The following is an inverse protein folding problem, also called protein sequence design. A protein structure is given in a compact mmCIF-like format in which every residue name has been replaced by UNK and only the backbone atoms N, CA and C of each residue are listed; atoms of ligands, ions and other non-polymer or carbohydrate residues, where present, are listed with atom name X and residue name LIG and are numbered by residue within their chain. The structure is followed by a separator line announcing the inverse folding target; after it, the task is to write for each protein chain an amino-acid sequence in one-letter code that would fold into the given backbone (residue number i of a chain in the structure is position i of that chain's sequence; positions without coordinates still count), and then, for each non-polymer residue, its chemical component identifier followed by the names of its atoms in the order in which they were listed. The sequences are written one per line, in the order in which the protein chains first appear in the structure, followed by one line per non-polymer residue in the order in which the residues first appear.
data_IF_458431145377
#
_entry.id   IF_458431145377
#
_cell.length_a   1.000
_cell.length_b   1.000
_cell.length_c   1.000
_cell.angle_alpha   90.00
_cell.angle_beta   90.00
_cell.angle_gamma   90.00
#
_symmetry.space_group_name_H-M   'P 1'
#
loop_
_entity.id
_entity.type
_entity.pdbx_description
1 polymer ?
#
# COMPACT_ATOMS: atom_id res chain seq x y z
N UNK A 1 2.16 -8.38 -14.55
CA UNK A 1 2.69 -6.75 -14.27
C UNK A 1 2.20 -6.07 -15.05
N UNK A 2 1.59 -5.48 -14.47
CA UNK A 2 1.50 -4.44 -15.94
C UNK A 2 2.92 -3.40 -16.45
N UNK A 3 3.15 -3.43 -17.60
CA UNK A 3 4.01 -2.38 -17.80
C UNK A 3 3.88 -0.82 -17.35
N UNK A 4 2.97 -0.77 -17.06
CA UNK A 4 2.88 0.87 -16.72
C UNK A 4 3.54 0.72 -14.79
N UNK A 5 3.10 -0.23 -14.04
CA UNK A 5 3.63 -0.30 -12.64
C UNK A 5 5.19 -0.23 -12.42
N UNK A 6 5.44 -1.19 -12.84
CA UNK A 6 7.35 -1.10 -13.22
C UNK A 6 7.87 0.29 -13.63
N UNK A 7 7.34 0.91 -14.67
CA UNK A 7 8.15 2.44 -14.89
C UNK A 7 7.63 3.39 -13.89
N UNK A 8 6.39 3.42 -12.88
CA UNK A 8 6.01 4.49 -11.78
C UNK A 8 7.05 4.11 -10.82
N UNK A 9 7.25 2.97 -11.10
CA UNK A 9 8.24 2.23 -9.70
C UNK A 9 9.79 2.85 -9.86
N UNK A 10 10.20 2.77 -11.44
CA UNK A 10 11.41 2.89 -11.74
C UNK A 10 11.58 4.19 -11.53
N UNK A 11 10.79 5.49 -11.89
CA UNK A 11 10.75 7.04 -11.70
C UNK A 11 10.50 7.32 -10.43
N UNK A 12 9.99 6.63 -9.60
CA UNK A 12 10.23 6.75 -8.05
C UNK A 12 11.62 6.48 -7.33
N UNK A 13 12.24 5.45 -8.06
CA UNK A 13 13.45 5.11 -7.44
C UNK A 13 14.10 6.33 -7.99
N UNK A 14 14.40 6.03 -8.97
CA UNK A 14 15.36 7.41 -9.71
C UNK A 14 14.89 8.71 -9.31
N UNK A 15 13.74 9.59 -9.01
CA UNK A 15 13.21 10.51 -8.50
C UNK A 15 13.63 10.55 -7.07
N UNK A 16 13.71 9.60 -6.37
CA UNK A 16 14.12 9.59 -4.59
C UNK A 16 16.03 9.41 -5.06
N UNK A 17 17.03 9.23 -5.77
CA UNK A 17 17.89 8.93 -6.11
C UNK A 17 18.86 10.22 -6.48
N UNK A 18 17.59 11.14 -7.25
CA UNK A 18 18.40 12.00 -8.17
C UNK A 18 18.51 13.31 -7.42
N UNK A 19 17.84 13.76 -6.31
CA UNK A 19 17.95 15.28 -5.29
C UNK A 19 17.63 14.81 -3.79
N UNK A 20 18.93 14.17 -3.78
CA UNK A 20 18.57 14.20 -1.98
C UNK A 20 19.09 15.21 -1.41
N UNK A 21 17.33 16.01 -1.13
CA UNK A 21 17.44 16.98 -0.15
C UNK A 21 17.10 16.77 1.45
N UNK A 22 18.54 17.57 2.07
CA UNK A 22 18.12 16.96 3.79
C UNK A 22 17.47 18.01 4.23
N UNK A 23 16.24 17.08 4.81
CA UNK A 23 15.01 18.02 5.18
C UNK A 23 15.11 17.42 6.57
N UNK A 24 16.02 17.02 7.44
CA UNK A 24 15.89 16.79 8.96
C UNK A 24 15.68 17.68 9.41
N UNK A 25 15.77 19.24 9.27
CA UNK A 25 14.98 20.67 9.88
C UNK A 25 14.01 20.55 10.03
N UNK A 26 13.05 20.48 8.36
CA UNK A 26 12.09 20.98 8.20
C UNK A 26 11.11 19.17 8.96
N UNK A 27 11.57 18.27 8.85
CA UNK A 27 11.07 17.21 9.44
C UNK A 27 11.09 17.33 10.81
N UNK A 28 11.92 17.82 11.45
CA UNK A 28 11.88 18.15 12.92
C UNK A 28 11.27 19.14 13.71
N UNK A 29 10.66 20.20 12.45
CA UNK A 29 9.76 21.26 13.06
C UNK A 29 8.64 20.61 12.48
N UNK A 30 7.80 20.17 11.73
CA UNK A 30 6.49 20.09 11.87
C UNK A 30 6.18 18.82 12.22
N UNK A 31 7.13 17.69 12.60
CA UNK A 31 6.35 16.63 13.54
C UNK A 31 5.42 15.96 12.78
N UNK A 32 4.87 15.27 11.73
CA UNK A 32 4.14 14.74 11.23
C UNK A 32 3.41 13.16 11.44
N UNK A 33 4.54 12.60 12.04
CA UNK A 33 4.16 11.20 12.31
C UNK A 33 3.09 10.96 13.36
N UNK A 34 2.84 11.84 14.60
CA UNK A 34 2.27 11.85 15.42
C UNK A 34 0.71 11.92 14.68
N UNK A 35 0.31 12.86 14.09
CA UNK A 35 -0.67 13.12 12.83
C UNK A 35 -1.11 12.35 11.65
N UNK A 36 -0.28 11.36 11.86
CA UNK A 36 -0.47 10.16 10.37
C UNK A 36 -0.76 9.14 10.86
N UNK A 37 -0.47 9.09 12.41
CA UNK A 37 -0.38 7.73 13.12
C UNK A 37 -1.89 8.04 13.74
N UNK A 38 -2.34 9.32 14.04
CA UNK A 38 -3.62 9.22 15.21
C UNK A 38 -4.80 9.21 13.25
N UNK A 39 -4.57 9.92 12.39
CA UNK A 39 -5.40 9.69 11.16
C UNK A 39 -5.84 8.45 10.55
N UNK A 40 -4.34 7.66 10.71
CA UNK A 40 -4.69 6.06 10.32
C UNK A 40 -5.70 5.55 11.47
N UNK A 41 -5.31 5.40 12.45
CA UNK A 41 -6.11 5.26 13.74
C UNK A 41 -7.62 5.54 13.56
N UNK A 42 -8.15 6.85 13.08
CA UNK A 42 -9.47 7.42 13.32
C UNK A 42 -10.04 6.42 11.83
N UNK A 43 -9.51 6.32 10.93
CA UNK A 43 -10.15 5.26 9.73
C UNK A 43 -10.23 4.00 9.88
N UNK A 44 -9.07 3.29 10.90
CA UNK A 44 -9.43 1.89 11.18
C UNK A 44 -10.81 1.73 12.22
N UNK A 45 -11.17 2.70 12.84
CA UNK A 45 -12.39 3.09 13.95
C UNK A 45 -13.29 3.15 13.33
N UNK A 46 -13.18 4.39 12.14
CA UNK A 46 -14.74 4.29 11.21
C UNK A 46 -14.53 2.69 10.24
N UNK A 47 -13.98 2.21 9.69
CA UNK A 47 -14.05 1.00 9.75
C UNK A 47 -15.34 -0.26 10.15
N UNK A 48 -14.76 0.03 11.45
CA UNK A 48 -15.37 -0.93 12.40
C UNK A 48 -17.20 -0.01 12.71
N UNK A 49 -17.11 1.17 12.74
CA UNK A 49 -18.38 1.45 13.48
C UNK A 49 -19.18 2.11 12.64
N UNK A 50 -18.79 1.80 10.69
CA UNK A 50 -19.36 2.22 9.77
C UNK A 50 -19.16 1.15 8.69
N UNK A 51 -19.19 -0.28 8.89
CA UNK A 51 -19.19 -1.20 8.44
C UNK A 51 -20.26 -1.52 7.64
N UNK A 52 -21.72 -1.27 7.70
CA UNK A 52 -22.60 -1.42 6.60
C UNK A 52 -22.59 -0.46 5.37
N UNK A 53 -22.04 1.07 6.15
CA UNK A 53 -22.22 2.14 4.72
C UNK A 53 -20.69 1.84 4.08
N UNK A 54 -19.75 1.24 4.64
CA UNK A 54 -18.72 0.57 3.84
C UNK A 54 -19.53 -0.47 2.11
N UNK A 55 -19.76 -1.24 3.18
CA UNK A 55 -20.30 -2.11 1.93
C UNK A 55 -21.26 -1.90 1.35
N UNK A 56 -22.28 -0.78 1.66
CA UNK A 56 -23.88 -0.19 1.17
C UNK A 56 -23.42 0.45 0.34
N UNK A 57 -22.49 1.67 0.69
CA UNK A 57 -22.32 2.82 -0.02
C UNK A 57 -20.53 3.07 -0.25
N UNK A 58 -19.50 2.72 -0.53
CA UNK A 58 -18.00 3.20 -0.53
C UNK A 58 -17.99 4.05 -0.81
N UNK A 59 -18.84 4.82 -1.53
CA UNK A 59 -17.76 6.23 -2.22
C UNK A 59 -18.20 7.38 -0.98
N UNK A 60 -19.74 6.74 -0.13
CA UNK A 60 -19.94 7.52 0.77
C UNK A 60 -18.89 7.64 2.10
N UNK A 61 -18.57 6.29 2.19
CA UNK A 61 -17.71 6.24 3.29
C UNK A 61 -16.29 6.50 2.79
N UNK A 62 -15.88 6.38 1.79
CA UNK A 62 -14.74 7.39 1.58
C UNK A 62 -14.67 8.50 1.77
N UNK A 63 -15.63 9.55 1.56
CA UNK A 63 -16.37 10.54 1.63
C UNK A 63 -15.73 11.37 3.24
N UNK A 64 -16.64 10.54 3.87
CA UNK A 64 -16.51 10.46 5.66
C UNK A 64 -14.98 9.98 6.29
N UNK A 65 -14.24 9.12 5.64
CA UNK A 65 -12.60 8.93 5.85
C UNK A 65 -11.93 10.19 5.49
N UNK A 66 -12.60 11.06 4.07
CA UNK A 66 -11.81 12.08 3.97
C UNK A 66 -11.69 13.19 4.91
N UNK A 67 -12.67 13.28 5.31
CA UNK A 67 -13.14 14.36 6.17
C UNK A 67 -12.77 14.28 7.50
N UNK A 68 -12.82 12.93 8.07
CA UNK A 68 -12.34 12.67 9.15
C UNK A 68 -11.04 12.79 9.56
N UNK A 69 -10.23 11.97 8.34
CA UNK A 69 -8.56 11.97 8.34
C UNK A 69 -8.25 12.45 7.30
N UNK A 70 -8.87 14.55 7.37
CA UNK A 70 -8.16 14.96 6.63
C UNK A 70 -7.00 15.55 5.96
N UNK A 71 -6.07 15.25 7.09
CA UNK A 71 -4.66 15.84 7.53
C UNK A 71 -4.17 14.53 6.54
N UNK A 72 -4.33 13.09 6.77
CA UNK A 72 -3.67 12.32 6.12
C UNK A 72 -4.03 12.58 5.02
N UNK A 73 -5.69 12.72 4.23
CA UNK A 73 -5.57 12.94 3.23
C UNK A 73 -5.26 13.82 2.05
N UNK A 74 -5.04 14.81 3.24
CA UNK A 74 -4.29 16.20 2.16
C UNK A 74 -2.71 15.84 1.98
N UNK A 75 -1.99 15.54 3.30
CA UNK A 75 -0.47 15.52 2.61
C UNK A 75 -0.10 14.07 2.29
N UNK A 76 -1.00 12.95 2.86
CA UNK A 76 -0.32 11.86 2.58
C UNK A 76 -1.41 10.83 1.42
N UNK A 77 -1.73 11.27 0.47
CA UNK A 77 -2.90 10.91 -0.23
C UNK A 77 -3.00 9.17 -0.55
N UNK A 78 -1.88 8.72 -0.93
CA UNK A 78 -1.41 7.48 -1.51
C UNK A 78 -1.58 6.70 0.08
N UNK A 79 -1.02 7.00 1.04
CA UNK A 79 -1.13 5.98 2.19
C UNK A 79 -2.70 6.20 2.59
N UNK A 80 -3.91 7.42 2.96
CA UNK A 80 -4.67 7.66 2.75
C UNK A 80 -5.75 6.58 1.84
N UNK A 81 -5.26 6.31 0.59
CA UNK A 81 -6.06 5.76 -0.34
C UNK A 81 -5.88 3.99 -0.27
N UNK A 82 -4.67 3.76 0.26
CA UNK A 82 -3.87 2.21 0.87
C UNK A 82 -4.68 1.76 2.28
N UNK A 83 -4.97 2.66 2.91
CA UNK A 83 -5.46 2.13 4.71
C UNK A 83 -6.73 2.48 4.54
N UNK A 84 -7.47 3.28 3.46
CA UNK A 84 -9.54 3.01 3.08
C UNK A 84 -9.56 1.42 2.30
N UNK A 85 -8.38 1.20 1.65
CA UNK A 85 -8.46 0.09 0.67
C UNK A 85 -8.09 -1.52 1.78
N UNK A 86 -7.42 -1.31 2.89
CA UNK A 86 -6.51 -2.39 3.34
C UNK A 86 -6.04 -3.03 2.70
N UNK A 87 -5.08 -2.05 1.72
CA UNK A 87 -3.46 -2.55 0.97
C UNK A 87 -2.49 -2.49 2.22
N UNK A 88 -2.83 -1.65 3.04
CA UNK A 88 -1.51 -1.45 3.73
C UNK A 88 -1.34 -2.41 5.04
N UNK A 89 0.52 -2.76 5.07
CA UNK A 89 0.76 -3.59 5.86
C UNK A 89 0.87 -2.38 7.14
N UNK A 90 0.25 -2.61 8.26
CA UNK A 90 0.50 -1.82 9.33
C UNK A 90 1.31 -1.94 10.39
N UNK A 91 2.33 -2.89 10.11
CA UNK A 91 3.25 -3.51 10.79
C UNK A 91 4.43 -2.71 10.50
N UNK A 92 4.67 -2.53 9.15
CA UNK A 92 5.86 -2.05 8.48
C UNK A 92 5.41 -1.00 8.44
N UNK A 93 4.24 0.03 8.32
CA UNK A 93 3.69 1.05 8.82
C UNK A 93 4.06 2.00 10.14
N UNK A 94 3.61 1.22 11.12
CA UNK A 94 4.12 1.26 12.51
C UNK A 94 5.74 1.87 12.45
N UNK A 95 6.34 1.05 11.79
CA UNK A 95 8.07 0.85 11.94
C UNK A 95 8.63 2.00 11.18
N UNK A 96 7.85 2.30 9.76
CA UNK A 96 8.44 3.69 9.35
C UNK A 96 7.89 4.81 10.18
N UNK A 97 6.75 4.70 10.92
CA UNK A 97 6.64 6.42 11.84
C UNK A 97 7.28 6.33 12.77
N UNK A 98 7.61 5.06 13.46
CA UNK A 98 8.94 4.88 14.81
C UNK A 98 10.08 5.62 13.79
N UNK A 99 10.50 5.01 12.88
CA UNK A 99 11.73 5.94 12.17
C UNK A 99 11.90 7.35 11.86
N UNK A 100 10.56 7.64 11.09
CA UNK A 100 10.17 8.96 11.23
C UNK A 100 10.24 9.83 12.48
N UNK A 101 9.65 9.22 13.76
CA UNK A 101 9.30 9.79 15.25
C UNK A 101 10.85 9.76 15.91
N UNK A 102 11.84 9.14 15.44
CA UNK A 102 13.19 9.35 15.69
C UNK A 102 13.53 10.48 15.52
N UNK A 103 13.57 10.97 13.78
CA UNK A 103 14.28 12.01 13.45
C UNK A 103 13.65 13.26 13.90
N UNK A 104 12.45 13.46 14.19
CA UNK A 104 11.78 14.19 15.02
C UNK A 104 12.05 14.84 15.75
N UNK A 105 12.59 13.75 16.83
CA UNK A 105 12.68 13.40 18.20
C UNK A 105 14.71 14.04 18.21
N UNK A 106 15.29 14.08 17.49
CA UNK A 106 16.84 13.84 17.46
C UNK A 106 17.67 13.06 17.37
N UNK A 107 16.73 11.73 17.31
CA UNK A 107 17.94 10.24 17.42
C UNK A 107 18.73 9.60 16.44
N UNK A 108 17.81 9.75 15.52
CA UNK A 108 18.21 10.06 13.91
C UNK A 108 18.53 11.25 13.00
N UNK A 109 19.53 11.22 12.62
CA UNK A 109 19.52 12.05 11.25
C UNK A 109 18.39 11.55 9.92
N UNK A 110 18.02 12.64 8.95
CA UNK A 110 17.39 12.26 7.68
C UNK A 110 18.49 11.04 6.98
N UNK A 111 19.33 11.32 7.11
CA UNK A 111 20.52 10.28 6.68
C UNK A 111 20.33 8.97 6.66
N UNK A 112 20.26 8.66 8.29
CA UNK A 112 20.36 7.44 8.81
C UNK A 112 19.34 6.84 8.22
N UNK A 113 18.27 7.71 8.76
CA UNK A 113 16.48 7.19 8.73
C UNK A 113 15.73 7.21 7.87
N UNK A 114 16.51 7.74 6.40
CA UNK A 114 16.24 7.70 5.09
C UNK A 114 16.50 6.53 4.41
N UNK A 115 17.39 5.68 4.98
CA UNK A 115 17.97 4.67 3.98
C UNK A 115 17.24 3.54 5.33
N UNK A 116 16.60 3.82 6.23
CA UNK A 116 15.87 2.55 6.71
C UNK A 116 14.60 2.61 6.22
N UNK A 117 13.52 4.06 6.31
CA UNK A 117 12.43 4.13 5.52
C UNK A 117 12.37 4.12 4.20
N UNK A 118 13.63 3.96 3.23
CA UNK A 118 13.86 3.82 1.94
C UNK A 118 13.49 2.18 2.28
N UNK A 119 14.15 1.09 2.35
CA UNK A 119 13.96 0.16 2.59
C UNK A 119 12.53 -0.41 3.45
N UNK A 120 12.27 0.11 4.14
CA UNK A 120 10.67 0.09 4.89
C UNK A 120 9.38 0.24 4.11
N UNK A 121 10.13 0.86 3.25
CA UNK A 121 8.76 1.69 2.00
C UNK A 121 8.95 0.58 0.77
N UNK A 122 9.78 0.00 0.39
CA UNK A 122 10.38 -0.62 -0.64
C UNK A 122 9.46 -2.07 -0.20
N UNK A 123 9.64 -2.54 1.10
CA UNK A 123 9.02 -3.76 1.56
C UNK A 123 7.47 -3.39 1.66
N UNK A 124 6.67 -2.24 1.97
CA UNK A 124 5.37 -2.03 2.12
C UNK A 124 4.73 -1.99 0.82
N UNK A 125 5.41 -1.42 -0.52
CA UNK A 125 5.13 -1.86 -1.68
C UNK A 125 5.32 -3.00 -2.38
N UNK A 126 6.02 -3.73 -1.98
CA UNK A 126 5.85 -5.23 -2.37
C UNK A 126 5.11 -5.89 -1.69
N UNK A 127 4.92 -6.09 -0.09
CA UNK A 127 4.39 -6.77 0.10
C UNK A 127 2.85 -6.17 0.00
N UNK A 128 2.04 -5.07 -0.37
CA UNK A 128 0.83 -4.26 -0.81
C UNK A 128 0.60 -4.98 -1.82
N UNK A 129 1.46 -5.33 -3.19
CA UNK A 129 1.80 -5.87 -4.55
C UNK A 129 1.51 -7.25 -4.44
N UNK A 130 2.15 -7.97 -3.80
CA UNK A 130 1.91 -9.27 -3.20
C UNK A 130 0.59 -9.73 -2.51
N UNK A 131 0.10 -9.08 -1.60
CA UNK A 131 -1.20 -9.04 -0.84
C UNK A 131 -2.33 -8.58 -2.13
N UNK A 132 -2.34 -7.78 -2.65
CA UNK A 132 -3.57 -7.77 -4.11
C UNK A 132 -2.95 -8.86 -5.18
N UNK A 133 -1.98 -9.18 -5.56
CA UNK A 133 -1.92 -10.75 -6.28
C UNK A 133 -2.48 -11.70 -5.57
N UNK A 134 -2.36 -12.06 -3.96
CA UNK A 134 -3.21 -13.01 -3.42
C UNK A 134 -4.45 -13.00 -3.73
N UNK A 135 -4.97 -11.78 -3.54
CA UNK A 135 -6.58 -11.19 -3.30
C UNK A 135 -6.60 -11.92 -4.68
N UNK A 136 -6.39 -11.15 -5.60
CA UNK A 136 -7.31 -11.42 -7.21
C UNK A 136 -7.02 -12.86 -7.45
N UNK A 137 -5.95 -14.29 -6.74
CA UNK A 137 -5.55 -15.12 -6.87
C UNK A 137 -6.74 -16.06 -6.49
N UNK A 138 -7.21 -15.49 -4.85
CA UNK A 138 -9.05 -15.73 -4.36
C UNK A 138 -9.70 -15.73 -5.00
N UNK A 139 -9.84 -14.76 -5.53
CA UNK A 139 -10.91 -14.13 -6.50
C UNK A 139 -11.44 -15.21 -7.65
N UNK A 140 -10.14 -15.31 -8.13
CA UNK A 140 -10.36 -16.18 -9.30
C UNK A 140 -9.71 -17.29 -9.13
N UNK A 141 -10.00 -18.08 -8.01
CA UNK A 141 -9.40 -19.54 -8.21
C UNK A 141 -9.72 -20.06 -8.95
N UNK A 142 -9.61 -20.85 -10.27
CA UNK A 142 -9.62 -21.77 -11.62
C UNK A 142 -10.39 -22.99 -10.85
N UNK A 143 -11.12 -23.19 -11.43
CA UNK A 143 -11.94 -24.72 -11.22
C UNK A 143 -10.86 -25.50 -11.14
N UNK A 144 -10.46 -26.42 -10.31
CA UNK A 144 -9.81 -27.71 -10.40
C UNK A 144 -9.51 -28.63 -11.45
N UNK A 145 -8.25 -27.96 -12.50
CA UNK A 145 -8.34 -28.61 -14.04
C UNK A 145 -8.67 -30.16 -13.60
N UNK A 146 -9.79 -30.82 -14.05
CA UNK A 146 -9.88 -32.37 -13.94
C UNK A 146 -8.56 -32.03 -15.06
N UNK A 147 -7.44 -33.08 -14.72
CA UNK A 147 -6.79 -33.59 -15.77
C UNK A 147 -7.48 -34.41 -16.59
N UNK A 148 -7.41 -33.48 -17.84
CA UNK A 148 -8.22 -33.74 -18.76
C UNK A 148 -6.81 -35.42 -19.53
N UNK A 149 -7.27 -36.58 -19.59
CA UNK A 149 -6.28 -37.28 -20.57
C UNK A 149 -5.70 -36.47 -21.41
N UNK A 150 -4.36 -36.69 -21.32
CA UNK A 150 -4.05 -36.07 -22.75
C UNK A 150 -4.20 -36.98 -24.06
N UNK A 151 -4.93 -36.56 -24.28
CA UNK A 151 -5.53 -36.63 -25.77
C UNK A 151 -4.29 -36.26 -26.94
N UNK A 152 -3.75 -36.87 -27.77
CA UNK A 152 -2.57 -36.87 -29.02
C UNK A 152 -3.60 -35.42 -30.11
N UNK A 153 -3.27 -34.57 -30.53
CA UNK A 153 -3.73 -34.03 -31.35
C UNK A 153 -4.10 -35.22 -32.86
N UNK A 154 -3.15 -35.72 -33.30
CA UNK A 154 -3.86 -37.18 -33.66
C UNK A 154 -4.99 -37.94 -33.50
N UNK A 155 -5.21 -37.83 -32.38
CA UNK A 155 -6.67 -39.08 -31.51
C UNK A 155 -7.54 -37.73 -31.58
N UNK A 156 -7.41 -36.47 -31.10
CA UNK A 156 -8.35 -35.46 -31.24
C UNK A 156 -9.06 -35.27 -32.92
N UNK A 157 -8.24 -35.60 -33.59
CA UNK A 157 -8.60 -35.28 -34.96
C UNK A 157 -9.39 -36.51 -35.53
N UNK A 158 -9.26 -37.47 -35.00
CA UNK A 158 -9.73 -38.43 -35.63
C UNK A 158 -11.52 -39.07 -34.89
N UNK A 159 -11.42 -38.28 -33.52
CA UNK A 159 -12.49 -38.14 -33.03
C UNK A 159 -13.75 -37.29 -33.52
N UNK A 160 -13.17 -36.33 -34.10
CA UNK A 160 -13.83 -34.83 -34.49
C UNK A 160 -13.66 -34.67 -36.67
N UNK A 161 -13.46 -35.60 -37.07
CA UNK A 161 -13.60 -35.96 -38.41
C UNK A 161 -14.27 -36.93 -38.94
#
# INVERSE_FOLDING_TARGET
MNKMESIDLKKMIKNFEGEYQDNTEYIRKVKHSDSIRADISKINILKVENADLRRMAPLAFIELARTTAFFLYKNYTDIFNKVVKDELDMDIMTQVLNVLKQIEENQIDQNNGSVLIGQLLKELYVDSALKMGEKLDNENKKPEQVEGQAISWADWKKKNL
#
